data_IF_782772961348
#
_entry.id   IF_782772961348
#
_cell.length_a   1.000
_cell.length_b   1.000
_cell.length_c   1.000
_cell.angle_alpha   90.00
_cell.angle_beta   90.00
_cell.angle_gamma   90.00
#
_symmetry.space_group_name_H-M   'P 1'
#
loop_
_entity.id
_entity.type
_entity.pdbx_description
1 polymer ?
#
# COMPACT_ATOMS: atom_id res chain seq x y z
N UNK A 1 1.31 -18.18 9.76
CA UNK A 1 2.43 -17.19 9.15
C UNK A 1 2.73 -16.26 9.67
N UNK A 2 3.71 -15.60 10.32
CA UNK A 2 3.70 -14.46 10.66
C UNK A 2 3.08 -13.22 9.91
N UNK A 3 2.00 -12.37 9.85
CA UNK A 3 1.94 -11.29 8.60
C UNK A 3 2.47 -10.53 7.93
N UNK A 4 3.87 -10.57 8.65
CA UNK A 4 4.92 -8.83 8.17
C UNK A 4 6.03 -9.58 7.40
N UNK A 5 6.32 -11.23 7.70
CA UNK A 5 6.88 -12.32 6.75
C UNK A 5 5.78 -12.68 5.81
N UNK A 6 4.29 -12.76 5.52
CA UNK A 6 4.07 -12.77 4.90
C UNK A 6 3.38 -11.44 3.46
N UNK A 7 3.29 -11.02 4.12
CA UNK A 7 3.47 -9.13 3.55
C UNK A 7 4.62 -8.94 2.75
N UNK A 8 5.86 -8.72 3.23
CA UNK A 8 7.75 -9.20 2.61
C UNK A 8 7.73 -10.04 1.45
N UNK A 9 6.87 -11.26 1.69
CA UNK A 9 7.13 -11.99 0.64
C UNK A 9 6.18 -11.79 -0.60
N UNK A 10 4.94 -11.13 -0.14
CA UNK A 10 4.07 -10.72 -1.27
C UNK A 10 4.63 -9.42 -2.09
N UNK A 11 5.51 -8.19 -1.11
CA UNK A 11 5.84 -7.64 -1.85
C UNK A 11 7.50 -7.61 -2.66
N UNK A 12 8.41 -9.08 -2.31
CA UNK A 12 8.94 -9.49 -3.11
C UNK A 12 8.44 -9.86 -4.41
N UNK A 13 7.36 -10.82 -4.57
CA UNK A 13 6.77 -11.17 -5.26
C UNK A 13 6.32 -9.75 -6.45
N UNK A 14 5.44 -8.95 -5.64
CA UNK A 14 5.14 -8.15 -6.85
C UNK A 14 6.30 -6.70 -7.25
N UNK A 15 7.35 -6.55 -6.55
CA UNK A 15 8.31 -5.71 -6.99
C UNK A 15 9.42 -6.12 -7.50
N UNK A 16 10.12 -7.84 -7.36
CA UNK A 16 11.57 -8.38 -7.94
C UNK A 16 11.01 -9.31 -9.16
N UNK A 17 9.49 -9.82 -8.71
CA UNK A 17 8.65 -11.21 -10.18
C UNK A 17 8.27 -10.67 -10.86
N UNK A 18 7.21 -9.33 -10.43
CA UNK A 18 6.33 -8.67 -11.71
C UNK A 18 4.89 -9.74 -11.36
N UNK A 19 4.62 -10.24 -10.09
CA UNK A 19 3.30 -10.73 -10.01
C UNK A 19 2.25 -9.65 -10.05
N UNK A 20 1.29 -9.77 -10.19
CA UNK A 20 -0.52 -8.72 -9.83
C UNK A 20 -0.36 -9.05 -8.44
N UNK A 21 -0.34 -8.12 -7.75
CA UNK A 21 -0.90 -8.04 -6.24
C UNK A 21 -2.32 -8.49 -6.14
N UNK A 22 -3.20 -8.59 -6.76
CA UNK A 22 -4.37 -9.08 -6.84
C UNK A 22 -4.31 -11.15 -7.10
N UNK A 23 -2.88 -11.42 -7.19
CA UNK A 23 -2.81 -12.79 -7.28
C UNK A 23 -2.19 -13.51 -6.54
N UNK A 24 -1.12 -12.22 -5.98
CA UNK A 24 -0.57 -12.84 -4.91
C UNK A 24 -0.84 -12.50 -3.32
N UNK A 25 -1.30 -11.40 -3.33
CA UNK A 25 -2.82 -11.39 -1.60
C UNK A 25 -3.69 -12.68 -1.38
N UNK A 26 -4.08 -13.24 -2.22
CA UNK A 26 -5.18 -13.80 -2.19
C UNK A 26 -4.43 -15.56 -1.69
N UNK A 27 -3.04 -15.47 -2.31
CA UNK A 27 -2.71 -16.76 -1.92
C UNK A 27 -2.16 -16.48 -0.68
N UNK A 28 -0.95 -15.05 -0.29
CA UNK A 28 -0.68 -15.12 1.04
C UNK A 28 -1.77 -15.01 2.26
N UNK A 29 -3.23 -14.48 1.70
CA UNK A 29 -4.09 -14.66 2.74
C UNK A 29 -4.32 -15.73 3.49
N UNK A 30 -4.13 -16.98 2.32
CA UNK A 30 -4.40 -18.57 2.78
C UNK A 30 -3.31 -18.89 4.02
N UNK A 31 -2.13 -18.26 3.95
CA UNK A 31 -1.21 -18.69 4.80
C UNK A 31 -0.93 -17.88 6.37
N UNK A 32 -2.31 -16.73 6.86
CA UNK A 32 -2.37 -16.29 7.67
C UNK A 32 -4.18 -16.17 8.51
N UNK A 33 -4.19 -15.88 9.42
CA UNK A 33 -5.94 -16.13 10.13
C UNK A 33 -6.49 -15.07 9.22
N UNK A 34 -7.69 -15.74 9.32
CA UNK A 34 -8.68 -14.89 8.51
C UNK A 34 -8.66 -13.49 8.86
N UNK A 35 -8.84 -13.33 10.62
CA UNK A 35 -8.82 -11.93 11.47
C UNK A 35 -7.67 -10.97 10.82
N UNK A 36 -6.21 -11.60 10.01
CA UNK A 36 -4.97 -10.96 10.11
C UNK A 36 -5.17 -10.86 8.53
N UNK A 37 -6.30 -10.79 8.01
CA UNK A 37 -6.45 -10.38 6.43
C UNK A 37 -6.78 -8.78 5.89
N UNK A 38 -7.10 -8.32 6.73
CA UNK A 38 -6.92 -7.14 6.66
C UNK A 38 -6.04 -6.12 6.80
N UNK A 39 -4.86 -7.09 8.37
CA UNK A 39 -4.00 -5.91 8.41
C UNK A 39 -2.52 -6.29 7.27
N UNK A 40 -3.16 -7.76 6.99
CA UNK A 40 -1.82 -7.76 5.40
C UNK A 40 -1.86 -7.25 4.23
N UNK A 41 -3.83 -7.23 4.43
CA UNK A 41 -4.19 -6.20 2.98
C UNK A 41 -3.46 -4.82 3.51
N UNK A 42 -3.48 -3.96 4.18
CA UNK A 42 -3.36 -2.48 4.47
C UNK A 42 -1.85 -2.47 4.55
N UNK A 43 -0.56 -3.27 5.06
CA UNK A 43 0.57 -3.35 4.76
C UNK A 43 0.91 -3.47 3.61
N UNK A 44 0.20 -5.38 2.42
CA UNK A 44 0.68 -4.63 1.17
C UNK A 44 0.74 -3.24 0.75
N UNK A 45 -0.69 -2.66 0.23
CA UNK A 45 -1.08 -1.95 -0.59
C UNK A 45 -0.41 -0.33 0.18
N UNK A 46 -0.43 -0.55 1.11
CA UNK A 46 0.21 0.79 1.84
C UNK A 46 1.56 0.96 1.10
N UNK A 47 2.83 -0.49 1.58
CA UNK A 47 4.05 -0.36 1.16
C UNK A 47 3.89 -0.09 -0.35
N UNK A 48 3.13 -0.61 -0.98
CA UNK A 48 3.45 -0.61 -2.61
C UNK A 48 2.92 0.99 -3.11
N UNK A 49 2.31 1.38 -2.29
CA UNK A 49 1.76 2.82 -2.42
C UNK A 49 3.02 4.05 -2.33
N UNK A 50 3.45 3.77 -1.01
CA UNK A 50 4.60 4.20 -0.63
C UNK A 50 6.16 3.98 -1.09
N UNK A 51 6.05 2.71 -1.96
CA UNK A 51 7.34 2.42 -2.35
C UNK A 51 8.39 3.18 -2.36
N UNK A 52 8.46 4.08 -3.74
CA UNK A 52 9.72 5.03 -3.75
C UNK A 52 9.81 5.64 -2.29
N UNK A 53 9.43 6.02 -1.65
CA UNK A 53 9.59 6.69 -0.15
C UNK A 53 10.80 5.93 0.81
N UNK A 54 9.82 4.88 1.00
CA UNK A 54 10.66 3.21 2.07
C UNK A 54 11.47 3.11 1.40
N UNK A 55 11.67 3.03 0.02
CA UNK A 55 13.33 2.45 -0.42
C UNK A 55 14.18 3.23 -0.42
N UNK A 56 13.75 4.77 -0.76
CA UNK A 56 14.53 6.19 0.38
C UNK A 56 14.80 5.64 1.12
N UNK A 57 14.44 5.61 2.27
CA UNK A 57 14.97 5.42 3.98
C UNK A 57 15.63 4.36 4.08
N UNK A 58 15.13 2.83 3.60
CA UNK A 58 16.00 1.60 3.53
C UNK A 58 17.65 1.99 3.16
N UNK A 59 17.55 3.03 2.05
CA UNK A 59 18.65 2.74 1.53
C UNK A 59 19.38 3.66 1.84
N UNK A 60 19.17 4.56 3.21
CA UNK A 60 20.36 5.64 4.15
C UNK A 60 20.28 4.80 5.35
N UNK A 61 19.70 3.17 6.01
CA UNK A 61 19.76 2.90 6.95
C UNK A 61 20.49 1.49 7.01
N UNK A 62 21.18 1.80 5.25
CA UNK A 62 22.23 0.11 5.10
C UNK A 62 23.16 0.45 4.15
N UNK A 63 24.34 0.42 4.79
CA UNK A 63 25.45 0.47 3.33
C UNK A 63 25.43 -0.54 2.35
N UNK A 64 24.51 -1.52 2.76
CA UNK A 64 25.19 -3.14 1.84
C UNK A 64 23.47 -3.13 1.32
N UNK A 65 23.00 -3.20 0.48
CA UNK A 65 21.78 -3.32 -0.12
C UNK A 65 21.60 -5.03 0.12
N UNK A 66 20.58 -5.63 0.77
CA UNK A 66 20.03 -6.86 0.75
C UNK A 66 19.66 -7.53 -0.87
N UNK A 67 20.19 -8.61 -1.48
CA UNK A 67 19.93 -8.75 -2.99
C UNK A 67 19.95 -10.28 -2.86
N UNK A 68 19.70 -10.77 -3.66
CA UNK A 68 19.47 -12.46 -4.48
C UNK A 68 18.48 -13.31 -3.42
N UNK A 69 19.06 -14.39 -2.67
CA UNK A 69 17.86 -14.76 -1.45
C UNK A 69 18.13 -13.70 -0.40
N UNK A 70 18.39 -13.10 -0.09
CA UNK A 70 18.17 -11.50 0.94
C UNK A 70 17.21 -10.69 0.61
N UNK A 71 16.83 -11.05 -0.23
CA UNK A 71 16.09 -9.46 -1.38
C UNK A 71 14.60 -9.90 -0.42
N UNK A 72 13.68 -10.34 -0.03
CA UNK A 72 12.59 -10.43 1.03
C UNK A 72 13.32 -9.88 2.06
N UNK A 73 13.82 -10.00 2.99
CA UNK A 73 14.49 -9.26 3.92
C UNK A 73 14.51 -7.61 4.06
N UNK A 74 14.63 -7.24 2.67
CA UNK A 74 14.54 -5.59 2.48
C UNK A 74 13.24 -5.27 2.60
N UNK A 75 12.57 -6.18 2.09
CA UNK A 75 10.86 -5.73 1.89
C UNK A 75 9.98 -6.14 3.47
N UNK A 76 11.14 -7.04 4.36
CA UNK A 76 10.80 -6.76 5.75
C UNK A 76 11.03 -5.79 6.34
N UNK A 77 11.71 -4.79 5.88
CA UNK A 77 12.69 -3.87 6.63
C UNK A 77 11.63 -2.42 6.03
N UNK A 78 10.65 -2.54 4.87
CA UNK A 78 10.43 -1.72 4.04
C UNK A 78 8.60 -1.54 5.22
N UNK A 79 7.70 -3.29 5.43
CA UNK A 79 7.14 -3.71 6.27
C UNK A 79 7.05 -3.13 7.58
N UNK A 80 8.35 -2.74 8.01
CA UNK A 80 8.77 -2.29 9.15
C UNK A 80 8.78 -0.96 9.14
N UNK A 81 9.25 -0.27 8.21
CA UNK A 81 8.96 1.42 8.33
C UNK A 81 7.76 1.45 7.90
N UNK A 82 6.86 0.80 6.95
CA UNK A 82 5.66 1.00 7.05
C UNK A 82 4.99 1.45 8.24
N UNK A 83 4.73 -0.12 8.90
CA UNK A 83 4.29 0.17 10.37
C UNK A 83 4.80 1.70 11.01
N UNK A 84 5.88 1.57 11.40
CA UNK A 84 6.11 2.73 12.08
C UNK A 84 5.74 4.29 11.73
N UNK A 85 5.88 4.56 10.41
CA UNK A 85 5.74 5.72 9.58
C UNK A 85 3.93 5.85 9.65
N UNK A 86 3.29 4.96 8.91
CA UNK A 86 2.02 5.40 8.39
C UNK A 86 1.12 4.74 9.41
N UNK A 87 0.78 3.86 10.38
CA UNK A 87 -0.15 3.02 10.87
C UNK A 87 0.13 3.34 12.72
N UNK A 88 -0.90 3.53 13.10
CA UNK A 88 -1.42 3.14 14.35
C UNK A 88 -0.79 2.14 15.41
N UNK A 89 0.21 1.43 15.20
CA UNK A 89 0.30 0.11 15.81
C UNK A 89 1.58 0.65 16.89
N UNK A 90 1.41 0.36 18.10
CA UNK A 90 2.81 0.76 18.86
C UNK A 90 3.85 -0.11 18.96
N UNK A 91 5.17 0.87 18.94
CA UNK A 91 6.68 0.88 17.73
C UNK A 91 7.05 -0.80 18.14
N UNK A 92 6.84 -0.75 19.50
CA UNK A 92 7.59 -1.96 19.95
C UNK A 92 7.17 -3.04 19.46
N UNK A 93 5.84 -3.46 18.96
CA UNK A 93 4.84 -4.20 18.63
C UNK A 93 5.43 -4.59 17.15
N UNK A 94 5.44 -3.14 16.41
CA UNK A 94 5.82 -3.05 14.84
C UNK A 94 7.00 -3.79 14.80
N UNK A 95 8.04 -3.32 15.68
CA UNK A 95 9.57 -3.41 15.10
C UNK A 95 9.68 -5.19 15.61
N UNK A 96 9.06 -5.68 17.08
CA UNK A 96 9.18 -7.52 17.86
C UNK A 96 8.31 -8.12 16.44
N UNK A 97 7.09 -8.06 16.29
CA UNK A 97 6.18 -8.82 15.05
C UNK A 97 7.19 -8.84 14.03
N UNK A 98 7.68 -7.72 13.16
CA UNK A 98 8.41 -7.73 12.00
C UNK A 98 9.42 -8.28 12.14
N UNK A 99 10.27 -8.45 13.21
CA UNK A 99 11.55 -8.79 13.40
C UNK A 99 11.46 -10.34 13.47
N UNK A 100 10.45 -11.30 14.39
CA UNK A 100 9.99 -12.76 14.37
C UNK A 100 9.70 -12.63 12.99
N UNK A 101 9.10 -12.39 12.14
CA UNK A 101 9.31 -12.51 10.95
C UNK A 101 10.20 -13.04 9.86
N UNK A 102 11.43 -12.55 10.73
CA UNK A 102 12.90 -13.22 9.85
C UNK A 102 12.63 -15.04 10.53
N UNK A 103 12.03 -15.58 11.02
CA UNK A 103 12.32 -17.15 11.48
C UNK A 103 11.02 -18.04 10.35
N UNK A 104 9.83 -17.27 10.02
CA UNK A 104 8.91 -17.73 9.16
C UNK A 104 9.73 -17.19 7.37
N UNK A 105 10.78 -16.52 6.88
CA UNK A 105 11.24 -16.35 6.15
C UNK A 105 12.94 -17.06 6.00
N UNK A 106 12.83 -18.22 7.40
CA UNK A 106 13.90 -18.73 7.12
C UNK A 106 15.54 -18.16 6.91
N UNK A 107 15.53 -16.79 8.12
CA UNK A 107 16.91 -16.21 7.92
C UNK A 107 16.94 -15.69 9.63
N UNK A 108 16.62 -16.67 10.21
CA UNK A 108 16.90 -15.99 11.91
C UNK A 108 17.90 -15.44 12.15
N UNK A 109 19.00 -15.97 11.42
CA UNK A 109 20.67 -15.22 11.69
C UNK A 109 20.56 -13.42 11.45
N UNK A 110 19.44 -13.07 10.47
CA UNK A 110 18.90 -11.64 10.30
C UNK A 110 18.09 -10.65 11.60
N UNK A 111 17.78 -11.47 12.36
CA UNK A 111 17.09 -10.75 13.67
C UNK A 111 17.67 -9.62 13.97
N UNK A 112 19.02 -9.78 14.40
CA UNK A 112 20.16 -8.71 14.74
C UNK A 112 19.74 -7.05 13.76
N UNK A 113 19.94 -7.56 12.82
CA UNK A 113 20.23 -6.89 11.45
C UNK A 113 18.52 -5.98 11.45
N UNK A 114 17.65 -6.96 11.34
CA UNK A 114 16.35 -6.56 11.03
C UNK A 114 15.93 -5.21 12.41
N UNK A 115 16.08 -5.75 13.70
CA UNK A 115 16.24 -5.05 14.80
C UNK A 115 16.94 -3.94 14.69
N UNK A 116 18.22 -3.89 14.37
CA UNK A 116 18.98 -2.62 14.59
C UNK A 116 18.43 -1.58 13.41
N UNK A 117 18.06 -2.10 12.67
CA UNK A 117 17.61 -0.92 10.86
C UNK A 117 16.49 -0.53 11.18
N UNK A 118 15.65 -0.86 11.99
CA UNK A 118 13.93 -0.41 12.61
C UNK A 118 14.35 0.38 13.77
N UNK A 119 15.35 0.18 14.54
CA UNK A 119 15.60 0.99 15.85
C UNK A 119 16.07 2.23 15.42
N UNK A 120 17.31 1.82 14.15
CA UNK A 120 17.79 3.07 13.74
C UNK A 120 17.04 4.08 13.31
N UNK A 121 16.02 3.45 12.50
CA UNK A 121 14.76 4.24 11.67
C UNK A 121 14.03 4.97 13.19
N UNK A 122 13.54 4.81 14.16
CA UNK A 122 13.03 4.84 15.09
C UNK A 122 13.70 6.50 15.74
N UNK A 123 15.12 6.15 15.51
CA UNK A 123 15.84 7.19 16.47
C UNK A 123 15.98 7.95 15.55
N UNK A 124 16.19 8.43 14.25
CA UNK A 124 16.60 9.07 13.42
C UNK A 124 15.37 9.16 12.41
N UNK A 125 14.09 9.36 12.91
CA UNK A 125 12.69 8.92 12.21
C UNK A 125 12.51 10.21 11.47
N UNK A 126 12.32 11.68 12.27
CA UNK A 126 12.21 12.87 11.64
C UNK A 126 12.93 13.25 10.35
N UNK A 127 14.22 13.78 10.42
CA UNK A 127 15.09 13.19 9.25
C UNK A 127 15.09 12.57 8.22
N UNK A 128 15.14 11.32 8.25
CA UNK A 128 14.59 10.22 7.55
C UNK A 128 13.63 10.40 6.69
N UNK A 129 12.52 11.01 7.52
CA UNK A 129 11.03 10.83 6.56
C UNK A 129 10.89 12.26 5.87
N UNK A 130 11.66 13.46 6.01
CA UNK A 130 12.04 15.01 5.58
C UNK A 130 12.99 14.80 4.89
N UNK A 131 13.69 14.22 4.71
CA UNK A 131 14.77 13.59 3.33
C UNK A 131 13.84 12.88 2.32
N UNK A 132 12.78 12.00 2.67
CA UNK A 132 12.70 10.72 1.70
C UNK A 132 11.60 11.65 1.29
N UNK A 133 10.81 12.80 1.42
CA UNK A 133 10.07 13.84 0.77
C UNK A 133 11.20 14.74 -0.24
N UNK A 134 12.53 14.87 -0.27
CA UNK A 134 12.68 16.01 -0.70
C UNK A 134 12.83 15.63 -2.30
N UNK A 135 12.62 14.67 -2.83
CA UNK A 135 12.42 14.71 -4.11
C UNK A 135 10.87 14.03 -4.81
N UNK A 136 10.67 14.65 -6.09
CA UNK A 136 8.63 14.25 -6.14
C UNK A 136 8.73 12.55 -6.41
N UNK A 137 10.04 11.74 -6.28
CA UNK A 137 9.15 10.29 -6.23
C UNK A 137 8.98 10.33 -4.84
N UNK A 138 9.72 10.09 -4.03
CA UNK A 138 9.38 9.72 -2.36
C UNK A 138 8.37 10.76 -1.60
N UNK A 139 8.30 12.10 -2.32
CA UNK A 139 6.97 13.23 -1.88
C UNK A 139 5.73 12.28 -2.33
N UNK A 140 5.51 11.69 -3.56
CA UNK A 140 4.42 11.17 -4.38
C UNK A 140 3.90 10.11 -4.32
N UNK A 141 5.34 9.64 -4.09
CA UNK A 141 5.77 7.87 -3.93
C UNK A 141 5.27 7.23 -5.34
N UNK A 142 5.43 8.13 -6.37
CA UNK A 142 5.23 7.88 -7.72
C UNK A 142 6.49 7.45 -8.15
N UNK A 143 7.16 6.54 -9.12
CA UNK A 143 8.28 6.45 -9.44
C UNK A 143 8.71 7.55 -10.94
N UNK A 144 9.98 8.23 -10.82
CA UNK A 144 10.02 9.26 -11.50
C UNK A 144 9.61 9.17 -12.87
N UNK A 145 10.14 8.40 -13.19
CA UNK A 145 9.59 8.25 -15.07
C UNK A 145 7.75 8.26 -15.42
N UNK A 146 7.36 8.10 -14.32
CA UNK A 146 5.54 8.17 -14.34
C UNK A 146 5.15 9.82 -14.13
N UNK A 147 5.86 10.22 -12.87
CA UNK A 147 5.68 11.86 -12.39
C UNK A 147 6.00 12.74 -13.90
N UNK A 148 7.08 12.14 -14.63
CA UNK A 148 7.46 13.03 -16.08
C UNK A 148 6.78 12.75 -16.94
N UNK A 149 5.88 11.66 -17.16
CA UNK A 149 4.77 11.10 -17.96
C UNK A 149 3.39 12.63 -17.41
N UNK A 150 3.18 12.19 -16.82
CA UNK A 150 2.02 13.02 -15.95
C UNK A 150 2.32 14.41 -15.92
N UNK A 151 3.28 14.48 -15.45
CA UNK A 151 4.04 16.43 -15.86
C UNK A 151 3.79 16.64 -17.31
N UNK A 152 3.85 16.32 -18.05
CA UNK A 152 4.15 16.12 -19.98
C UNK A 152 2.92 15.96 -20.18
N UNK A 153 1.49 15.15 -19.56
CA UNK A 153 0.42 15.10 -19.97
C UNK A 153 -0.57 16.02 -19.50
N UNK A 154 -0.11 16.43 -18.24
CA UNK A 154 -1.26 17.17 -17.15
C UNK A 154 -0.62 18.47 -17.07
N UNK A 155 -0.15 19.21 -17.75
CA UNK A 155 1.37 20.10 -16.88
C UNK A 155 0.43 20.61 -15.36
N UNK A 156 -1.07 21.17 -15.31
CA UNK A 156 -1.59 22.16 -15.10
C UNK A 156 -2.18 21.20 -13.83
N UNK A 157 -2.67 19.76 -13.46
CA UNK A 157 -3.41 18.88 -12.89
C UNK A 157 -2.44 17.79 -12.40
N UNK A 158 -1.28 17.29 -12.66
CA UNK A 158 -0.48 16.12 -12.31
C UNK A 158 -0.14 16.52 -10.88
N UNK A 159 -0.58 17.40 -10.69
CA UNK A 159 -0.50 17.22 -8.87
C UNK A 159 -1.84 16.48 -8.16
N UNK A 160 -2.67 17.11 -8.51
CA UNK A 160 -4.28 16.79 -8.47
C UNK A 160 -4.09 15.42 -8.67
N UNK A 161 -3.99 14.74 -9.52
CA UNK A 161 -4.01 13.09 -9.94
C UNK A 161 -2.82 12.61 -9.22
N UNK A 162 -1.92 13.02 -8.65
CA UNK A 162 -0.84 11.88 -7.97
C UNK A 162 -1.20 11.97 -6.28
N UNK A 163 -1.91 13.20 -5.62
CA UNK A 163 -2.75 13.08 -4.60
C UNK A 163 -3.88 12.21 -4.81
N UNK A 164 -4.97 11.74 -5.83
CA UNK A 164 -5.99 11.53 -5.93
C UNK A 164 -5.33 9.47 -5.90
N UNK A 165 -4.15 9.56 -6.56
CA UNK A 165 -3.56 8.04 -6.69
C UNK A 165 -3.20 7.46 -5.27
N UNK A 166 -2.84 8.43 -4.60
CA UNK A 166 -2.74 7.97 -3.17
C UNK A 166 -3.51 7.73 -2.12
N UNK A 167 -4.82 8.13 -2.90
CA UNK A 167 -6.13 8.38 -1.84
C UNK A 167 -6.32 6.62 -1.36
N UNK A 168 -6.84 5.91 -0.47
CA UNK A 168 -7.87 4.90 -0.60
C UNK A 168 -9.28 5.41 -1.50
N UNK A 169 -9.31 4.18 -2.34
CA UNK A 169 -10.11 3.94 -3.45
C UNK A 169 -11.82 3.96 -2.67
N UNK A 170 -12.36 4.82 -3.14
CA UNK A 170 -13.81 4.93 -2.59
C UNK A 170 -14.17 3.56 -3.29
N UNK A 171 -15.33 2.97 -2.90
CA UNK A 171 -15.92 1.63 -3.03
C UNK A 171 -17.49 2.02 -3.85
N UNK A 172 -17.37 1.57 -5.04
CA UNK A 172 -18.39 2.30 -6.01
C UNK A 172 -19.07 1.22 -6.51
N UNK A 173 -20.75 1.36 -5.92
CA UNK A 173 -21.68 0.14 -6.52
C UNK A 173 -22.15 0.72 -7.99
N UNK A 174 -22.25 0.02 -8.71
CA UNK A 174 -23.34 -0.25 -9.77
C UNK A 174 -25.24 -0.94 -9.95
N UNK A 175 -25.70 0.29 -9.14
CA UNK A 175 -27.36 -0.56 -9.17
C UNK A 175 -27.55 -1.39 -10.29
N UNK A 176 -27.98 -2.96 -10.36
CA UNK A 176 -28.84 -3.43 -11.60
C UNK A 176 -30.12 -3.00 -11.59
N UNK A 177 -30.34 -2.10 -12.72
CA UNK A 177 -32.09 -1.33 -12.71
C UNK A 177 -33.07 -2.60 -13.15
N UNK A 178 -32.63 -3.39 -13.75
CA UNK A 178 -33.48 -4.65 -13.34
C UNK A 178 -34.52 -5.07 -12.23
N UNK A 179 -33.77 -4.66 -10.98
CA UNK A 179 -34.27 -5.00 -10.03
C UNK A 179 -34.70 -3.69 -9.22
N UNK A 180 -33.70 -3.04 -9.25
CA UNK A 180 -33.94 -1.40 -8.15
C UNK A 180 -33.36 -0.40 -9.51
N UNK A 181 -34.11 1.01 -8.77
CA UNK A 181 -33.80 2.18 -8.99
C UNK A 181 -32.50 2.72 -8.41
N UNK A 182 -31.88 3.85 -8.62
CA UNK A 182 -30.41 3.78 -7.64
C UNK A 182 -31.41 4.15 -6.38
N UNK A 183 -32.45 4.82 -6.19
CA UNK A 183 -32.87 5.70 -5.36
C UNK A 183 -33.47 4.58 -4.32
N UNK A 184 -34.07 3.52 -4.86
CA UNK A 184 -34.81 2.64 -4.31
C UNK A 184 -33.66 1.64 -3.66
N UNK A 185 -32.25 1.60 -4.18
CA UNK A 185 -31.07 0.64 -3.82
C UNK A 185 -30.63 1.33 -2.54
N UNK A 186 -30.61 2.53 -2.31
CA UNK A 186 -30.10 3.88 -1.37
C UNK A 186 -31.05 3.41 -0.05
N UNK A 187 -32.45 3.16 -0.25
CA UNK A 187 -33.16 3.08 0.93
C UNK A 187 -32.78 1.74 1.22
N UNK A 188 -32.60 0.94 0.62
CA UNK A 188 -31.75 -0.08 0.98
C UNK A 188 -31.15 -0.50 1.85
N UNK A 189 -29.71 0.19 1.34
CA UNK A 189 -28.63 0.71 2.14
C UNK A 189 -29.00 0.84 3.41
N UNK A 190 -29.55 1.97 3.73
CA UNK A 190 -30.01 2.96 4.81
C UNK A 190 -30.62 2.08 5.99
N UNK A 191 -31.16 0.85 5.43
CA UNK A 191 -31.72 0.54 6.05
C UNK A 191 -31.08 -0.74 6.79
N UNK A 192 -29.74 -1.02 6.06
CA UNK A 192 -28.41 -2.05 6.79
C UNK A 192 -28.05 -0.88 7.54
N UNK A 193 -28.10 0.06 7.65
CA UNK A 193 -26.84 0.92 8.37
C UNK A 193 -25.48 1.15 7.68
N UNK A 194 -26.11 0.82 5.78
CA UNK A 194 -24.61 1.54 4.87
C UNK A 194 -24.81 2.75 4.85
N UNK A 195 -23.90 3.43 4.91
CA UNK A 195 -23.58 4.90 4.82
C UNK A 195 -23.14 4.99 2.90
N UNK A 196 -23.86 5.45 1.92
CA UNK A 196 -24.16 5.71 0.53
C UNK A 196 -24.00 7.09 -0.07
N UNK A 197 -23.54 7.56 -0.85
CA UNK A 197 -23.24 8.67 -1.43
C UNK A 197 -23.97 8.82 -2.76
N UNK A 198 -24.76 9.04 -3.67
CA UNK A 198 -25.23 9.17 -5.14
C UNK A 198 -24.34 10.04 -6.24
N UNK A 199 -23.45 10.07 -6.63
CA UNK A 199 -22.85 10.57 -7.34
C UNK A 199 -24.01 11.27 -8.94
N UNK A 200 -24.16 12.32 -8.60
CA UNK A 200 -24.70 13.23 -9.90
C UNK A 200 -24.01 12.91 -11.40
N UNK A 201 -24.72 12.38 -11.74
CA UNK A 201 -24.52 12.16 -13.51
C UNK A 201 -24.94 13.28 -13.49
N UNK A 202 -24.24 14.60 -14.22
CA UNK A 202 -24.40 15.57 -15.41
C UNK A 202 -25.17 14.84 -16.90
N UNK A 203 -26.74 14.55 -16.87
CA UNK A 203 -27.48 14.13 -17.89
C UNK A 203 -26.63 14.36 -19.48
N UNK A 204 -26.12 13.38 -19.78
CA UNK A 204 -25.96 13.20 -21.34
C UNK A 204 -25.84 11.48 -21.91
N UNK A 205 -27.33 11.30 -21.73
CA UNK A 205 -27.97 11.06 -22.09
C UNK A 205 -29.20 11.64 -23.06
N UNK A 206 -28.56 11.79 -24.59
CA UNK A 206 -29.23 12.44 -25.13
C UNK A 206 -30.19 11.56 -26.00
N UNK A 207 -31.37 12.24 -25.79
CA UNK A 207 -32.41 11.78 -26.79
C UNK A 207 -32.17 11.63 -27.64
N UNK A 208 -32.43 9.91 -28.80
CA UNK A 208 -31.77 10.13 -30.19
C UNK A 208 -33.02 8.68 -30.36
N UNK A 209 -34.39 9.02 -30.51
CA UNK A 209 -35.21 8.38 -31.04
C UNK A 209 -34.75 9.22 -32.32
N UNK A 210 -34.45 8.70 -33.46
CA UNK A 210 -34.81 8.40 -34.65
C UNK A 210 -35.00 7.38 -35.73
N UNK A 211 -35.88 7.11 -36.29
CA UNK A 211 -36.23 6.02 -37.14
C UNK A 211 -35.10 5.72 -37.77
#
# INVERSE_FOLDING_TARGET
MNVRAAAANVLYLVVDKGHSLSSALPAAQQTVRPRDHALLQEICYGALRYLPRLEMIANQLMDKPLKGKQRVFHHLILVGIYQLSFMRIPAHAAVGETVEGTKELKGPRLRGLINAVLRNYQRNQEELDQMAVSNNAGKYGHPSWLLKLLQEAYPQQWESIVEANNQKAPMWLRVNHQHHTRDEYLELLKNENIDSTPHRSNGRHKIGRTM
#
